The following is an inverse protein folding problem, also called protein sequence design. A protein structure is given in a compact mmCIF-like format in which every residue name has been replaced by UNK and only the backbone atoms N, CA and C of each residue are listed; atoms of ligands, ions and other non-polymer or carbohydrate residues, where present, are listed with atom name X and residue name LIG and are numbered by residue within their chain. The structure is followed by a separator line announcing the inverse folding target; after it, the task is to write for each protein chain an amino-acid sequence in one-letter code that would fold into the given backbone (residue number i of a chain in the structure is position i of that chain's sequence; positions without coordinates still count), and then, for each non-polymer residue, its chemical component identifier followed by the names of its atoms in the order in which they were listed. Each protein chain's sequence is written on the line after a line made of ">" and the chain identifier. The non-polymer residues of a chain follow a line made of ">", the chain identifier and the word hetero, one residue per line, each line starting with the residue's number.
data_IF_093827738815
#
_entry.id   IF_093827738815
#
_cell.length_a   1.000
_cell.length_b   1.000
_cell.length_c   1.000
_cell.angle_alpha   90.00
_cell.angle_beta   90.00
_cell.angle_gamma   90.00
#
_symmetry.space_group_name_H-M   'P 1'
#
loop_
_entity.id
_entity.type
_entity.pdbx_description
1 polymer ?
#
# COMPACT_ATOMS: atom_id res chain seq x y z
N UNK A 1 -0.20 -29.88 -8.38
CA UNK A 1 -0.52 -28.58 -7.93
C UNK A 1 -1.36 -27.62 -8.28
N UNK A 2 -2.10 -27.36 -7.61
CA UNK A 2 -3.29 -26.83 -8.31
C UNK A 2 -3.14 -25.30 -8.50
N UNK A 3 -3.18 -24.86 -9.74
CA UNK A 3 -3.29 -23.78 -10.77
C UNK A 3 -3.46 -22.66 -9.85
N UNK A 4 -4.32 -22.50 -9.10
CA UNK A 4 -4.89 -21.76 -8.01
C UNK A 4 -3.94 -20.99 -7.19
N UNK A 5 -3.29 -22.26 -6.37
CA UNK A 5 -1.86 -22.29 -5.31
C UNK A 5 -0.58 -21.52 -6.08
N UNK A 6 -0.38 -21.87 -7.40
CA UNK A 6 0.65 -21.05 -8.10
C UNK A 6 0.31 -19.87 -8.88
N UNK A 7 -0.96 -18.81 -8.52
CA UNK A 7 -1.52 -17.85 -9.27
C UNK A 7 -1.01 -17.28 -8.06
N UNK A 8 -2.00 -17.82 -6.47
CA UNK A 8 -1.78 -16.78 -5.78
C UNK A 8 -0.12 -16.76 -4.69
N UNK A 9 0.82 -17.76 -5.27
CA UNK A 9 1.86 -17.38 -5.07
C UNK A 9 2.72 -16.31 -6.13
N UNK A 10 2.54 -15.73 -7.11
CA UNK A 10 2.57 -15.07 -8.20
C UNK A 10 2.58 -13.77 -7.26
N UNK A 11 0.76 -13.36 -7.50
CA UNK A 11 0.73 -12.44 -6.71
C UNK A 11 1.14 -11.71 -5.05
N UNK A 12 1.73 -12.81 -4.76
CA UNK A 12 2.32 -12.25 -2.96
C UNK A 12 3.16 -12.14 -3.54
N UNK A 13 4.64 -12.82 -4.17
CA UNK A 13 5.56 -12.27 -4.68
C UNK A 13 5.63 -11.21 -5.52
N UNK A 14 4.51 -11.01 -6.25
CA UNK A 14 4.61 -9.29 -6.79
C UNK A 14 4.41 -8.09 -6.01
N UNK A 15 3.40 -8.31 -5.59
CA UNK A 15 2.69 -7.99 -4.21
C UNK A 15 3.72 -7.14 -2.92
N UNK A 16 4.62 -8.01 -2.44
CA UNK A 16 6.13 -7.58 -1.65
C UNK A 16 6.93 -7.17 -2.40
N UNK A 17 6.95 -7.34 -3.98
CA UNK A 17 8.24 -6.71 -4.57
C UNK A 17 7.83 -4.82 -4.29
N UNK A 18 6.51 -4.81 -4.99
CA UNK A 18 6.12 -3.41 -4.85
C UNK A 18 5.32 -2.54 -4.29
N UNK A 19 5.28 -3.23 -2.79
CA UNK A 19 4.74 -2.83 -1.30
C UNK A 19 6.17 -1.86 -1.17
N UNK A 20 7.26 -2.92 -0.96
CA UNK A 20 8.89 -2.51 -0.71
C UNK A 20 9.47 -1.20 -1.43
N UNK A 21 8.83 -0.82 -2.65
CA UNK A 21 8.71 0.24 -3.52
C UNK A 21 8.24 1.34 -3.21
N UNK A 22 7.32 1.27 -1.78
CA UNK A 22 6.51 2.67 -1.12
C UNK A 22 7.14 3.54 -0.68
N UNK A 23 7.62 3.07 0.21
CA UNK A 23 8.86 3.47 1.22
C UNK A 23 9.96 4.66 0.69
N UNK A 24 10.13 3.82 -0.46
CA UNK A 24 11.01 4.48 -1.68
C UNK A 24 10.50 5.66 -2.47
N UNK A 25 9.91 5.14 -2.76
CA UNK A 25 8.59 6.76 -3.49
C UNK A 25 8.06 7.26 -3.04
N UNK A 26 8.17 7.27 -1.76
CA UNK A 26 7.93 8.50 -0.18
C UNK A 26 8.51 9.58 -0.33
N UNK A 27 10.18 8.73 -0.24
CA UNK A 27 11.04 9.44 0.38
C UNK A 27 11.89 10.51 -1.07
N UNK A 28 11.58 9.23 -2.23
CA UNK A 28 11.90 10.42 -3.46
C UNK A 28 10.74 11.28 -3.84
N UNK A 29 9.90 11.07 -3.88
CA UNK A 29 8.77 12.40 -3.99
C UNK A 29 8.97 13.60 -3.12
N UNK A 30 9.23 13.33 -1.92
CA UNK A 30 9.61 14.26 -0.71
C UNK A 30 10.85 15.18 -1.52
N UNK A 31 11.82 14.39 -1.63
CA UNK A 31 13.07 15.13 -2.17
C UNK A 31 12.92 15.81 -3.72
N UNK A 32 12.43 15.36 -4.11
CA UNK A 32 12.28 15.86 -5.92
C UNK A 32 10.90 16.23 -6.47
N UNK A 33 10.73 16.20 -5.57
CA UNK A 33 9.12 16.75 -5.72
C UNK A 33 7.85 16.26 -6.79
N UNK A 34 6.84 16.11 -7.16
CA UNK A 34 5.93 15.68 -7.98
C UNK A 34 6.14 15.38 -9.31
N UNK A 35 7.43 15.51 -9.96
CA UNK A 35 7.48 15.02 -11.35
C UNK A 35 8.53 14.16 -11.12
N UNK A 36 8.27 13.01 -10.86
CA UNK A 36 9.18 11.97 -11.20
C UNK A 36 8.89 10.57 -11.85
N UNK A 37 9.43 10.15 -12.81
CA UNK A 37 9.30 9.66 -14.61
C UNK A 37 8.52 8.38 -14.18
N UNK A 38 9.03 7.90 -12.82
CA UNK A 38 8.04 5.92 -12.18
C UNK A 38 7.56 6.06 -11.49
N UNK A 39 7.15 7.69 -10.50
CA UNK A 39 6.19 7.28 -9.70
C UNK A 39 5.47 8.81 -9.96
N UNK A 40 3.79 7.94 -9.82
CA UNK A 40 3.17 9.12 -9.59
C UNK A 40 2.95 9.98 -8.32
N UNK A 41 1.76 10.72 -7.89
CA UNK A 41 1.36 11.38 -7.00
C UNK A 41 1.35 10.45 -5.34
N UNK A 42 2.28 9.69 -4.97
CA UNK A 42 2.54 8.71 -4.01
C UNK A 42 2.04 9.47 -3.02
N UNK A 43 2.46 10.37 -2.18
CA UNK A 43 2.50 11.14 -1.31
C UNK A 43 1.05 11.93 -1.27
N UNK A 44 0.60 12.57 -2.38
CA UNK A 44 -0.73 12.69 -2.13
C UNK A 44 -1.64 11.99 -2.60
N UNK A 45 -1.65 10.98 -2.61
CA UNK A 45 -2.27 9.43 -2.45
C UNK A 45 -2.52 9.04 -0.94
N UNK A 46 -1.48 9.14 -1.00
CA UNK A 46 -1.27 8.88 0.99
C UNK A 46 -1.99 9.70 1.94
N UNK A 47 -2.09 11.08 1.61
CA UNK A 47 -2.48 12.06 2.12
C UNK A 47 -3.79 11.97 1.82
N UNK A 48 -4.25 11.89 0.65
CA UNK A 48 -6.01 11.70 0.14
C UNK A 48 -6.58 10.43 1.11
N UNK A 49 -5.89 9.14 0.98
CA UNK A 49 -6.40 8.06 2.19
C UNK A 49 -6.45 8.42 3.56
N UNK A 50 -5.51 8.37 4.19
CA UNK A 50 -5.65 9.22 5.56
C UNK A 50 -6.57 10.48 5.81
N UNK A 51 -7.11 11.03 4.75
CA UNK A 51 -8.14 12.69 4.94
C UNK A 51 -9.30 11.49 4.92
N UNK A 52 -9.40 10.36 3.53
CA UNK A 52 -10.85 9.95 3.84
C UNK A 52 -11.18 9.25 5.25
N UNK A 53 -10.09 8.63 5.65
CA UNK A 53 -10.35 7.91 7.10
C UNK A 53 -10.59 8.74 8.17
N UNK A 54 -9.87 9.91 7.89
CA UNK A 54 -10.10 10.86 9.37
C UNK A 54 -11.10 11.19 9.73
N UNK A 55 -11.70 11.79 8.16
CA UNK A 55 -13.15 12.37 7.92
C UNK A 55 -14.10 11.36 8.61
N UNK A 56 -14.12 9.80 8.96
CA UNK A 56 -15.51 9.03 9.12
C UNK A 56 -14.94 8.87 10.78
N UNK A 57 -14.18 9.71 11.47
CA UNK A 57 -14.07 9.31 12.76
C UNK A 57 -13.83 8.03 12.98
N UNK A 58 -14.48 7.51 13.79
CA UNK A 58 -14.75 6.15 14.76
C UNK A 58 -14.67 4.90 13.64
N UNK A 59 -15.61 4.81 12.80
CA UNK A 59 -15.60 3.95 11.34
C UNK A 59 -14.25 4.18 10.85
N UNK A 60 -13.72 5.41 10.56
CA UNK A 60 -12.57 5.48 9.74
C UNK A 60 -11.02 4.37 10.59
N UNK A 61 -10.86 4.31 11.97
CA UNK A 61 -10.36 3.88 12.33
C UNK A 61 -10.13 2.44 12.62
N UNK A 62 -11.83 2.17 12.87
CA UNK A 62 -11.68 0.79 12.31
C UNK A 62 -11.36 0.19 11.05
N UNK A 63 -11.57 0.93 9.95
CA UNK A 63 -11.78 0.36 8.65
C UNK A 63 -9.87 0.44 8.35
N UNK A 64 -9.17 1.57 8.76
CA UNK A 64 -7.40 1.13 8.96
C UNK A 64 -7.21 0.47 9.48
N UNK A 65 -7.99 0.08 11.02
CA UNK A 65 -7.53 -1.48 11.52
C UNK A 65 -7.49 -2.55 11.29
N UNK A 66 -8.97 -2.87 10.19
CA UNK A 66 -8.92 -4.04 9.08
C UNK A 66 -7.88 -4.37 8.39
N UNK A 67 -7.73 -2.61 7.56
CA UNK A 67 -6.33 -2.70 6.65
C UNK A 67 -5.34 -3.20 6.98
N UNK A 68 -4.49 -2.37 8.25
CA UNK A 68 -3.58 -2.99 8.75
C UNK A 68 -3.43 -4.49 9.15
N UNK A 69 -4.48 -5.09 9.72
CA UNK A 69 -4.69 -6.61 9.70
C UNK A 69 -4.31 -7.71 8.98
N UNK A 70 -4.87 -7.24 7.40
CA UNK A 70 -5.18 -7.98 6.83
C UNK A 70 -3.43 -7.67 5.78
N UNK A 71 -2.44 -6.96 6.29
CA UNK A 71 -2.02 -6.49 5.15
C UNK A 71 -0.99 -7.58 6.82
N UNK A 72 -0.77 -7.35 7.43
CA UNK A 72 -0.11 -8.06 8.50
C UNK A 72 -0.32 -9.85 7.81
N UNK A 73 -1.11 -10.09 7.74
CA UNK A 73 -1.61 -11.55 7.74
C UNK A 73 -0.89 -11.63 6.13
N UNK A 74 -1.14 -11.02 4.92
CA UNK A 74 -0.48 -11.30 3.50
C UNK A 74 0.90 -11.64 3.85
N UNK A 75 1.63 -11.31 4.64
CA UNK A 75 2.90 -11.15 5.17
C UNK A 75 3.73 -12.51 5.69
N UNK A 76 2.65 -13.36 6.26
CA UNK A 76 2.81 -14.55 7.25
C UNK A 76 2.24 -15.60 6.35
N UNK A 77 1.76 -15.29 5.07
CA UNK A 77 1.79 -16.12 4.03
C UNK A 77 3.02 -16.44 2.80
#
# INVERSE_FOLDING_TARGET
>A
MNFLDSLSKWISQITKIVVVLIPLAIVAQVLFGAKIAFFGSVVKNLIDLLNAFGSQGLIGLIALGIVVWLFSKVDRA
#
